data_IF_270886514820
#
_entry.id   IF_270886514820
#
_cell.length_a   1.000
_cell.length_b   1.000
_cell.length_c   1.000
_cell.angle_alpha   90.00
_cell.angle_beta   90.00
_cell.angle_gamma   90.00
#
_symmetry.space_group_name_H-M   'P 1'
#
loop_
_entity.id
_entity.type
_entity.pdbx_description
1 polymer ?
#
# COMPACT_ATOMS: atom_id res chain seq x y z
N UNK A 1 -43.20 57.91 18.83
CA UNK A 1 -42.73 57.63 17.77
C UNK A 1 -41.06 56.63 18.43
N UNK A 2 -41.58 55.14 17.89
CA UNK A 2 -40.90 54.23 18.04
C UNK A 2 -40.14 54.17 16.97
N UNK A 3 -38.66 53.89 17.53
CA UNK A 3 -37.48 53.83 16.42
C UNK A 3 -37.43 52.48 16.19
N UNK A 4 -37.55 51.92 14.94
CA UNK A 4 -37.20 50.41 14.35
C UNK A 4 -35.42 50.60 14.06
N UNK A 5 -35.14 49.95 15.18
CA UNK A 5 -33.52 49.22 14.67
C UNK A 5 -33.72 48.42 14.13
N UNK A 6 -32.71 48.55 12.95
CA UNK A 6 -32.77 47.25 11.95
C UNK A 6 -32.22 46.29 12.38
N UNK A 7 -32.57 45.03 11.74
CA UNK A 7 -32.56 43.39 12.49
C UNK A 7 -31.13 43.16 12.24
N UNK A 8 -30.32 42.88 13.07
CA UNK A 8 -28.92 42.47 13.50
C UNK A 8 -28.23 41.52 12.35
N UNK A 9 -29.33 40.97 11.69
CA UNK A 9 -28.83 39.86 10.83
C UNK A 9 -28.03 40.27 9.46
N UNK A 10 -28.66 41.39 8.78
CA UNK A 10 -27.68 42.14 7.68
C UNK A 10 -26.29 42.58 8.23
N UNK A 11 -26.02 43.06 9.12
CA UNK A 11 -24.31 43.21 9.56
C UNK A 11 -23.76 42.01 9.30
N UNK A 12 -24.13 40.89 10.20
CA UNK A 12 -23.38 39.68 10.37
C UNK A 12 -23.10 38.84 8.73
N UNK A 13 -24.14 39.05 8.01
CA UNK A 13 -23.82 38.82 6.78
C UNK A 13 -23.21 40.00 5.86
N UNK A 14 -23.24 41.04 5.58
CA UNK A 14 -22.47 41.83 5.02
C UNK A 14 -20.49 41.42 5.77
N UNK A 15 -20.14 41.10 6.69
CA UNK A 15 -18.98 40.97 7.42
C UNK A 15 -18.85 39.63 7.30
N UNK A 16 -19.50 38.49 7.30
CA UNK A 16 -19.18 37.34 6.30
C UNK A 16 -18.67 37.63 5.30
N UNK A 17 -19.73 38.15 4.19
CA UNK A 17 -19.22 38.27 3.25
C UNK A 17 -17.91 39.08 2.65
N UNK A 18 -17.47 39.69 3.75
CA UNK A 18 -16.05 40.61 3.05
C UNK A 18 -14.60 39.03 3.47
N UNK A 19 -15.23 38.68 5.07
CA UNK A 19 -14.48 37.56 5.15
C UNK A 19 -13.75 36.65 4.10
N UNK A 20 -15.08 36.34 3.80
CA UNK A 20 -14.77 35.50 2.16
C UNK A 20 -14.29 35.74 0.78
N UNK A 21 -14.57 36.83 0.74
CA UNK A 21 -13.65 37.64 -0.49
C UNK A 21 -11.82 38.24 0.12
N UNK A 22 -11.78 38.27 1.23
CA UNK A 22 -10.45 38.47 1.57
C UNK A 22 -9.71 36.47 1.45
N UNK A 23 -10.40 35.71 2.26
CA UNK A 23 -9.72 34.35 2.38
C UNK A 23 -9.89 34.07 0.71
N UNK A 24 -10.36 33.97 -0.01
CA UNK A 24 -10.50 34.05 -1.60
C UNK A 24 -8.95 34.36 -2.47
N UNK A 25 -9.12 36.27 -1.86
CA UNK A 25 -7.86 36.36 -2.35
C UNK A 25 -6.30 36.22 -1.68
N UNK A 26 -6.74 35.51 -0.23
CA UNK A 26 -5.23 35.44 -0.12
C UNK A 26 -5.02 33.99 -0.32
N UNK A 27 -5.79 33.18 -0.92
CA UNK A 27 -5.96 31.21 -1.52
C UNK A 27 -5.41 31.53 -2.94
N UNK A 28 -5.99 32.50 -3.39
CA UNK A 28 -5.78 32.65 -4.89
C UNK A 28 -3.61 33.40 -4.76
N UNK A 29 -3.31 34.21 -3.55
CA UNK A 29 -2.23 34.75 -3.67
C UNK A 29 -1.02 33.20 -3.51
N UNK A 30 -1.43 32.48 -2.38
CA UNK A 30 -0.66 31.35 -1.91
C UNK A 30 -0.83 30.42 -2.89
N UNK A 31 -1.88 30.08 -4.07
CA UNK A 31 -1.44 29.41 -4.78
C UNK A 31 -0.83 29.56 -6.04
N UNK A 32 -1.08 30.92 -6.32
CA UNK A 32 0.20 31.43 -7.22
C UNK A 32 1.61 31.25 -6.71
N UNK A 33 1.65 31.69 -5.20
CA UNK A 33 3.26 31.41 -5.55
C UNK A 33 3.55 29.77 -4.75
N UNK A 34 2.54 29.41 -5.30
CA UNK A 34 2.72 27.38 -4.90
C UNK A 34 2.98 27.57 -3.80
N UNK A 35 2.75 28.22 -2.83
CA UNK A 35 2.52 27.68 -1.02
C UNK A 35 1.01 26.74 -0.98
N UNK A 36 0.77 25.63 -1.94
CA UNK A 36 -0.28 25.01 -1.76
C UNK A 36 -0.57 24.69 -0.30
N UNK A 37 0.02 24.24 0.60
CA UNK A 37 -0.41 24.09 2.17
C UNK A 37 -0.85 24.86 2.39
N UNK A 38 -0.65 26.26 2.48
CA UNK A 38 -1.40 27.49 3.09
C UNK A 38 -2.53 27.64 2.19
N UNK A 39 -2.92 27.31 0.71
CA UNK A 39 -3.75 27.21 -0.18
C UNK A 39 -5.00 26.49 0.22
N UNK A 40 -4.81 25.56 0.67
CA UNK A 40 -5.57 24.38 0.91
C UNK A 40 -5.99 24.60 2.63
N UNK A 41 -4.79 25.20 3.44
CA UNK A 41 -5.70 25.38 4.65
C UNK A 41 -6.65 26.52 4.27
N UNK A 42 -6.29 27.54 3.74
CA UNK A 42 -7.25 28.64 3.86
C UNK A 42 -8.46 28.38 3.15
N UNK A 43 -8.16 27.10 2.24
CA UNK A 43 -9.73 26.81 1.55
C UNK A 43 -10.76 26.17 2.66
N UNK A 44 -9.85 25.51 3.05
CA UNK A 44 -11.12 24.86 4.25
C UNK A 44 -11.36 25.77 4.90
N UNK A 45 -10.44 26.57 5.94
CA UNK A 45 -11.21 27.88 6.35
C UNK A 45 -12.54 28.60 6.19
N UNK A 46 -12.52 28.75 4.46
CA UNK A 46 -13.45 29.53 3.83
C UNK A 46 -14.51 28.11 3.72
N UNK A 47 -14.43 26.97 3.80
CA UNK A 47 -15.76 26.17 4.01
C UNK A 47 -16.13 26.31 5.26
N UNK A 48 -15.32 26.42 6.25
CA UNK A 48 -15.74 26.39 8.02
C UNK A 48 -16.56 27.74 7.78
N UNK A 49 -16.04 28.83 7.33
CA UNK A 49 -16.56 30.33 7.79
C UNK A 49 -17.87 30.26 6.60
N UNK A 50 -17.79 29.59 5.29
CA UNK A 50 -19.12 29.98 5.18
C UNK A 50 -19.81 28.67 4.01
N UNK A 51 -19.85 27.82 4.50
CA UNK A 51 -20.55 26.65 3.54
C UNK A 51 -21.18 26.67 2.34
N UNK A 52 -22.33 27.66 2.26
CA UNK A 52 -23.01 28.20 1.50
C UNK A 52 -22.02 29.21 0.66
N UNK A 53 -21.14 29.96 0.74
CA UNK A 53 -20.28 30.52 -0.19
C UNK A 53 -19.64 29.79 -1.67
N UNK A 54 -20.68 28.80 -2.29
CA UNK A 54 -20.21 27.71 -3.06
C UNK A 54 -19.48 27.96 -4.28
N UNK A 55 -19.93 29.71 -5.32
CA UNK A 55 -19.06 30.28 -5.99
C UNK A 55 -18.19 30.30 -5.44
N UNK A 56 -17.59 30.73 -4.19
CA UNK A 56 -16.22 31.28 -4.04
C UNK A 56 -15.62 30.10 -3.64
N UNK A 57 -16.10 28.77 -3.32
CA UNK A 57 -15.41 27.47 -2.97
C UNK A 57 -15.13 26.90 -3.95
N UNK A 58 -15.98 26.44 -5.32
CA UNK A 58 -15.69 26.30 -6.49
C UNK A 58 -14.51 26.92 -7.12
N UNK A 59 -14.74 28.35 -7.27
CA UNK A 59 -13.39 29.30 -8.07
C UNK A 59 -12.06 28.80 -6.90
N UNK A 60 -11.74 29.18 -5.89
CA UNK A 60 -10.91 28.87 -4.79
C UNK A 60 -10.12 27.65 -5.39
N UNK A 61 -11.12 26.21 -5.27
CA UNK A 61 -10.64 24.81 -5.97
C UNK A 61 -9.80 24.63 -6.75
N UNK A 62 -10.67 25.38 -7.52
CA UNK A 62 -10.29 25.31 -9.41
C UNK A 62 -8.64 25.85 -9.77
N UNK A 63 -8.94 27.09 -9.06
CA UNK A 63 -7.22 27.74 -9.04
C UNK A 63 -6.26 26.94 -8.30
N UNK A 64 -6.47 26.34 -6.97
CA UNK A 64 -5.49 25.36 -6.45
C UNK A 64 -5.04 24.41 -7.36
N UNK A 65 -6.49 23.68 -7.35
CA UNK A 65 -5.71 22.06 -8.30
C UNK A 65 -5.34 23.33 -10.03
N UNK A 66 -5.43 24.15 -10.71
CA UNK A 66 -4.99 24.25 -11.80
C UNK A 66 -2.98 24.77 -11.75
N UNK A 67 -3.18 25.43 -10.79
CA UNK A 67 -1.86 25.76 -9.80
C UNK A 67 -0.98 24.40 -9.74
N UNK A 68 -1.33 23.53 -8.77
CA UNK A 68 -1.06 22.61 -9.00
C UNK A 68 -0.43 21.48 -9.92
N UNK A 69 -1.52 21.88 -10.61
CA UNK A 69 -1.34 20.90 -12.12
C UNK A 69 -0.10 21.19 -13.02
N UNK A 70 -0.18 23.00 -12.85
CA UNK A 70 0.90 23.48 -13.65
C UNK A 70 2.55 23.48 -13.05
N UNK A 71 2.37 23.16 -11.59
CA UNK A 71 3.62 22.92 -11.06
C UNK A 71 3.98 21.78 -10.70
N UNK A 72 3.56 20.73 -11.44
CA UNK A 72 4.20 19.55 -11.65
C UNK A 72 4.74 19.36 -11.98
N UNK A 73 6.27 18.55 -11.64
CA UNK A 73 7.64 18.08 -12.99
C UNK A 73 7.40 17.50 -13.89
N UNK A 74 7.84 18.75 -15.30
CA UNK A 74 7.61 18.02 -16.07
C UNK A 74 8.32 16.95 -16.72
N UNK A 75 9.48 16.60 -16.19
CA UNK A 75 10.39 14.97 -16.30
C UNK A 75 9.51 14.22 -15.59
N UNK A 76 9.38 14.54 -14.59
CA UNK A 76 8.20 12.88 -13.76
C UNK A 76 7.34 12.79 -14.49
N UNK A 77 6.23 14.29 -15.24
CA UNK A 77 5.17 13.97 -16.47
C UNK A 77 5.24 13.11 -17.60
N UNK A 78 6.40 13.05 -17.79
CA UNK A 78 7.02 12.96 -19.39
C UNK A 78 7.36 11.40 -18.90
N UNK A 79 7.89 10.97 -17.86
CA UNK A 79 8.11 9.44 -17.68
C UNK A 79 7.22 8.71 -17.76
N UNK A 80 5.92 9.60 -16.60
CA UNK A 80 5.06 8.31 -16.17
C UNK A 80 3.47 9.03 -16.79
N UNK A 81 3.55 9.71 -17.88
CA UNK A 81 2.48 10.16 -18.82
C UNK A 81 1.72 8.81 -19.46
N UNK A 82 2.24 7.75 -18.66
CA UNK A 82 1.02 6.45 -19.32
C UNK A 82 -0.11 6.54 -18.05
N UNK A 83 0.55 6.91 -16.58
CA UNK A 83 -0.52 6.83 -15.42
C UNK A 83 -1.03 8.25 -15.49
N UNK A 84 -0.52 9.34 -15.69
CA UNK A 84 -1.14 10.59 -15.43
C UNK A 84 -2.08 11.14 -16.28
N UNK A 85 -2.09 10.01 -17.69
CA UNK A 85 -3.32 10.19 -18.42
C UNK A 85 -4.39 10.00 -18.78
N UNK A 86 -4.16 8.67 -17.61
CA UNK A 86 -4.99 8.13 -17.04
C UNK A 86 -6.01 8.87 -15.98
N UNK A 87 -5.46 9.48 -15.50
CA UNK A 87 -6.38 10.07 -14.56
C UNK A 87 -6.78 12.29 -14.64
N UNK A 88 -7.93 12.36 -13.95
CA UNK A 88 -8.26 13.67 -14.45
C UNK A 88 -7.17 14.68 -13.47
N UNK A 89 -7.11 16.30 -13.69
CA UNK A 89 -6.58 16.86 -13.01
C UNK A 89 -6.28 17.32 -11.51
N UNK A 90 -7.42 16.29 -10.67
CA UNK A 90 -7.24 16.30 -9.33
C UNK A 90 -6.85 15.11 -9.02
N UNK A 91 -7.25 14.24 -9.55
CA UNK A 91 -6.35 12.77 -9.37
C UNK A 91 -4.83 12.98 -9.22
N UNK A 92 -4.33 13.77 -10.85
CA UNK A 92 -3.02 13.90 -10.66
C UNK A 92 -2.14 14.53 -9.57
N UNK A 93 -3.03 15.84 -9.60
CA UNK A 93 -2.64 16.43 -7.99
C UNK A 93 -2.37 15.49 -6.74
N UNK A 94 -3.72 15.02 -6.29
CA UNK A 94 -3.92 13.68 -5.50
C UNK A 94 -2.79 12.72 -5.55
N UNK A 95 -2.42 12.18 -6.47
CA UNK A 95 -1.25 11.10 -6.41
C UNK A 95 0.45 11.78 -6.53
N UNK A 96 0.50 12.97 -7.17
CA UNK A 96 1.40 13.81 -7.44
C UNK A 96 2.22 14.19 -5.40
N UNK A 97 1.71 15.18 -5.06
CA UNK A 97 1.10 16.04 -4.01
C UNK A 97 1.33 14.95 -2.67
N UNK A 98 0.95 13.49 -2.87
CA UNK A 98 0.73 12.36 -1.88
C UNK A 98 2.67 11.95 -1.70
N UNK A 99 3.01 12.11 -2.92
CA UNK A 99 4.64 11.51 -2.63
C UNK A 99 5.36 12.29 -2.25
N UNK A 100 6.86 11.10 -1.94
CA UNK A 100 7.99 12.48 -1.40
C UNK A 100 8.78 12.46 -2.18
N UNK A 101 9.44 13.82 -3.11
CA UNK A 101 10.56 13.12 -4.12
C UNK A 101 12.16 12.63 -2.87
N UNK A 102 12.62 11.41 -3.35
CA UNK A 102 14.14 11.53 -2.86
C UNK A 102 15.02 10.63 -3.90
N UNK A 103 16.24 11.35 -3.43
CA UNK A 103 17.63 11.46 -3.75
C UNK A 103 18.40 10.02 -3.10
N UNK A 104 18.91 8.74 -3.85
CA UNK A 104 19.49 7.94 -3.09
C UNK A 104 21.34 7.70 -3.52
N UNK A 105 22.00 7.95 -2.82
CA UNK A 105 23.30 7.77 -3.12
C UNK A 105 23.73 5.98 -3.92
N UNK A 106 24.35 5.78 -4.70
CA UNK A 106 24.92 4.43 -4.96
C UNK A 106 25.02 3.88 -3.67
N UNK A 107 24.68 2.52 -3.92
CA UNK A 107 24.71 1.23 -2.78
C UNK A 107 23.67 1.28 -1.80
N UNK A 108 22.89 2.23 -2.21
CA UNK A 108 21.32 2.25 -0.79
C UNK A 108 20.57 0.75 -1.21
N UNK A 109 20.50 0.56 -0.04
CA UNK A 109 19.34 -0.48 -0.13
C UNK A 109 17.75 0.25 0.01
N UNK A 110 17.05 -0.31 -0.82
CA UNK A 110 15.54 0.42 -0.74
C UNK A 110 14.79 -0.50 -0.27
N UNK A 111 14.94 -2.30 -0.71
CA UNK A 111 14.20 -3.03 -0.44
C UNK A 111 14.66 -4.02 0.34
N UNK A 112 14.45 -5.05 0.79
CA UNK A 112 15.09 -6.29 1.50
C UNK A 112 14.13 -7.45 1.61
N UNK A 113 14.58 -8.74 0.81
CA UNK A 113 14.07 -9.82 1.31
C UNK A 113 13.92 -10.44 1.95
N UNK A 114 12.74 -10.88 2.29
CA UNK A 114 11.91 -11.00 3.81
C UNK A 114 11.50 -10.00 4.73
N UNK A 115 11.56 -8.60 4.48
CA UNK A 115 11.21 -7.34 5.66
C UNK A 115 9.89 -6.89 4.68
N UNK A 116 8.94 -6.25 5.37
CA UNK A 116 8.02 -5.92 5.27
C UNK A 116 8.23 -4.46 4.61
N UNK A 117 7.30 -4.23 3.21
CA UNK A 117 7.31 -3.00 2.52
C UNK A 117 5.93 -2.17 2.72
N UNK A 118 5.37 -1.02 2.24
CA UNK A 118 4.56 -0.31 2.36
C UNK A 118 4.50 0.91 1.94
N UNK A 119 5.01 0.59 1.32
CA UNK A 119 5.63 1.97 0.04
C UNK A 119 5.72 1.52 -1.34
N UNK A 120 5.38 2.27 -2.09
CA UNK A 120 5.33 2.45 -3.45
C UNK A 120 6.69 3.19 -4.31
N UNK A 121 7.39 3.24 -5.17
CA UNK A 121 8.85 3.95 -5.46
C UNK A 121 8.53 3.88 -7.08
N UNK A 122 8.24 4.62 -7.38
CA UNK A 122 8.59 5.17 -9.10
C UNK A 122 9.98 5.81 -9.54
N UNK A 123 10.32 5.26 -10.42
CA UNK A 123 11.94 5.67 -10.79
C UNK A 123 11.39 6.74 -11.48
N UNK A 124 12.74 8.16 -11.46
CA UNK A 124 12.29 9.06 -12.34
C UNK A 124 13.39 9.23 -13.14
N UNK A 125 14.99 8.68 -12.08
CA UNK A 125 16.16 8.70 -12.48
C UNK A 125 17.30 7.88 -11.87
N UNK A 126 18.14 7.08 -12.85
CA UNK A 126 18.84 6.15 -12.37
C UNK A 126 18.47 4.79 -12.48
N UNK A 127 19.47 4.17 -11.65
CA UNK A 127 19.18 2.93 -11.82
C UNK A 127 19.02 1.76 -10.96
N UNK A 128 18.36 0.69 -10.64
CA UNK A 128 17.97 0.37 -9.34
C UNK A 128 18.54 -1.57 -9.83
N UNK A 129 19.40 -2.37 -9.10
CA UNK A 129 19.23 -3.31 -9.42
C UNK A 129 18.55 -4.68 -8.20
N UNK A 130 17.53 -5.43 -8.79
CA UNK A 130 16.87 -6.23 -8.33
C UNK A 130 17.80 -7.71 -8.06
N UNK A 131 17.81 -8.11 -6.79
CA UNK A 131 18.70 -9.44 -6.36
C UNK A 131 17.73 -10.39 -5.32
N UNK A 132 18.10 -11.17 -5.44
CA UNK A 132 18.16 -12.04 -4.04
C UNK A 132 19.27 -13.29 -3.17
N UNK A 133 18.95 -13.28 -2.46
CA UNK A 133 20.63 -14.49 -2.02
C UNK A 133 20.26 -15.88 -2.25
N UNK A 134 20.56 -16.67 -2.61
CA UNK A 134 20.78 -18.19 -3.12
C UNK A 134 22.37 -18.80 -3.05
N UNK A 135 22.27 -19.91 -1.43
CA UNK A 135 23.73 -20.22 -1.32
C UNK A 135 24.52 -19.39 -1.27
N UNK A 136 24.11 -18.19 0.06
CA UNK A 136 25.11 -17.29 0.30
C UNK A 136 25.72 -16.40 -1.08
N UNK A 137 25.01 -16.55 -2.30
CA UNK A 137 26.07 -15.69 -3.68
C UNK A 137 24.33 -14.80 -3.65
N UNK A 138 24.54 -13.55 -3.97
CA UNK A 138 23.71 -12.41 -4.88
C UNK A 138 23.69 -13.01 -6.05
N UNK A 139 22.59 -13.43 -6.50
CA UNK A 139 21.92 -13.64 -7.81
C UNK A 139 21.11 -12.57 -8.30
N UNK A 140 21.70 -11.75 -9.34
CA UNK A 140 20.56 -10.25 -10.01
C UNK A 140 19.49 -11.11 -10.94
N UNK A 141 18.47 -10.55 -10.28
CA UNK A 141 17.47 -10.82 -11.04
C UNK A 141 17.14 -9.85 -12.13
N UNK A 142 17.13 -8.50 -11.90
CA UNK A 142 16.87 -7.59 -12.77
C UNK A 142 17.34 -6.16 -12.83
N UNK A 143 17.97 -5.35 -13.79
CA UNK A 143 17.92 -3.80 -13.37
C UNK A 143 17.04 -2.99 -14.12
N UNK A 144 16.72 -2.30 -13.09
CA UNK A 144 15.29 -1.13 -13.48
C UNK A 144 15.76 -0.05 -13.21
N UNK A 145 14.90 0.75 -14.00
CA UNK A 145 15.46 2.53 -14.57
C UNK A 145 14.20 3.15 -14.73
N UNK A 146 14.40 4.19 -15.07
CA UNK A 146 13.63 5.92 -14.90
C UNK A 146 12.13 4.94 -15.83
N UNK A 147 11.21 5.08 -15.16
CA UNK A 147 9.96 4.19 -15.84
C UNK A 147 9.47 3.05 -15.14
N UNK A 148 10.19 2.72 -14.43
CA UNK A 148 10.27 1.10 -13.74
C UNK A 148 9.87 1.56 -12.33
N UNK A 149 8.66 0.67 -11.66
CA UNK A 149 7.98 0.94 -10.54
C UNK A 149 8.57 -0.34 -9.54
N UNK A 150 8.97 -0.31 -7.99
CA UNK A 150 9.47 -0.98 -6.64
C UNK A 150 8.27 -1.37 -5.90
N UNK A 151 8.50 -2.40 -5.41
CA UNK A 151 7.31 -2.70 -4.38
C UNK A 151 6.05 -2.31 -4.44
N UNK A 152 5.55 -2.52 -5.51
CA UNK A 152 4.01 -2.57 -6.19
C UNK A 152 3.37 -3.86 -5.48
N UNK A 153 4.21 -4.87 -5.51
CA UNK A 153 3.29 -5.68 -4.76
C UNK A 153 2.96 -5.94 -3.49
N UNK A 154 3.99 -5.30 -2.60
CA UNK A 154 3.67 -5.33 -0.80
C UNK A 154 3.26 -4.14 -0.54
N UNK A 155 2.95 -2.91 -1.65
CA UNK A 155 2.45 -1.86 -1.40
C UNK A 155 0.51 -2.57 -1.43
N UNK A 156 0.29 -2.54 -2.51
CA UNK A 156 -1.09 -3.53 -2.99
C UNK A 156 -1.53 -4.67 -2.30
N UNK A 157 -0.78 -5.41 -1.55
CA UNK A 157 -0.88 -6.67 -0.63
C UNK A 157 -0.20 -6.42 0.40
N UNK A 158 -0.56 -7.32 1.58
CA UNK A 158 0.22 -7.36 2.50
C UNK A 158 1.03 -8.69 2.83
N UNK A 159 2.40 -8.51 2.27
CA UNK A 159 3.15 -9.17 2.01
C UNK A 159 4.69 -9.31 2.00
N UNK A 160 5.39 -9.93 2.54
CA UNK A 160 7.02 -9.68 2.51
C UNK A 160 7.65 -8.94 1.09
N UNK A 161 8.87 -8.51 1.49
CA UNK A 161 9.32 -8.40 0.02
C UNK A 161 9.94 -9.65 0.00
N UNK A 162 9.43 -10.34 -1.64
CA UNK A 162 10.19 -11.59 -2.36
C UNK A 162 11.62 -11.55 -3.17
N UNK A 163 12.32 -9.98 -2.75
CA UNK A 163 12.86 -9.47 -3.64
C UNK A 163 13.84 -8.48 -3.10
N UNK A 164 15.80 -8.30 -2.84
CA UNK A 164 15.85 -6.74 -2.48
C UNK A 164 16.32 -6.06 -3.61
N UNK A 165 16.64 -5.01 -3.41
CA UNK A 165 16.53 -3.68 -4.14
C UNK A 165 18.10 -2.93 -3.57
N UNK A 166 18.70 -2.39 -4.55
CA UNK A 166 19.68 -1.52 -4.39
C UNK A 166 19.77 -0.59 -5.49
N UNK A 167 20.52 0.46 -5.56
CA UNK A 167 20.90 1.41 -6.29
C UNK A 167 21.79 1.31 -6.59
N UNK A 168 22.22 1.02 -8.11
CA UNK A 168 23.27 0.89 -8.37
C UNK A 168 23.92 1.77 -9.06
N UNK A 169 23.24 3.57 -9.32
CA UNK A 169 23.58 4.47 -9.48
C UNK A 169 23.61 5.75 -8.47
N UNK A 170 23.18 7.13 -8.59
CA UNK A 170 22.65 7.65 -8.11
C UNK A 170 21.31 7.65 -8.30
N UNK A 171 20.22 7.40 -7.39
CA UNK A 171 18.73 7.75 -8.17
C UNK A 171 18.19 8.40 -7.68
N UNK A 172 17.23 8.85 -8.51
CA UNK A 172 15.84 9.62 -8.42
C UNK A 172 14.86 8.99 -8.36
N UNK A 173 13.50 8.69 -7.26
CA UNK A 173 12.47 8.55 -7.52
C UNK A 173 11.80 8.93 -6.38
N UNK A 174 9.72 9.35 -6.42
CA UNK A 174 9.09 9.37 -6.07
C UNK A 174 8.28 8.17 -5.22
N UNK A 175 8.42 8.56 -4.06
CA UNK A 175 7.94 7.69 -2.76
C UNK A 175 6.54 8.18 -2.36
N UNK A 176 5.89 6.79 -2.20
CA UNK A 176 4.48 6.69 -2.10
C UNK A 176 3.91 5.91 -0.82
N UNK A 177 3.61 6.61 0.63
CA UNK A 177 3.62 5.57 1.54
C UNK A 177 2.21 4.99 1.58
N UNK A 178 1.57 4.37 2.22
CA UNK A 178 0.59 3.59 2.19
C UNK A 178 -0.52 4.36 2.69
N UNK A 179 -0.10 4.51 3.93
CA UNK A 179 -0.66 5.84 4.72
C UNK A 179 -1.33 7.34 4.16
N UNK A 180 -0.44 7.68 2.82
CA UNK A 180 -1.00 9.00 2.21
C UNK A 180 -2.14 8.81 1.29
N UNK A 181 -2.28 7.32 0.86
CA UNK A 181 -3.40 6.92 0.08
C UNK A 181 -4.95 6.80 0.87
N UNK A 182 -4.56 6.85 2.75
CA UNK A 182 -5.81 6.43 3.15
C UNK A 182 -6.82 7.30 3.36
N UNK A 183 -6.55 8.86 2.51
CA UNK A 183 -7.77 9.66 2.61
C UNK A 183 -7.94 9.75 1.10
N UNK A 184 -7.77 9.01 0.21
CA UNK A 184 -8.04 9.40 -1.21
C UNK A 184 -9.74 9.04 -1.52
N UNK A 185 -9.77 7.98 -0.80
CA UNK A 185 -11.59 7.23 -0.87
C UNK A 185 -12.38 8.98 -0.76
N UNK A 186 -12.56 10.05 0.02
CA UNK A 186 -12.99 10.80 0.28
C UNK A 186 -12.72 12.05 -0.48
N UNK A 187 -11.25 12.20 -1.02
CA UNK A 187 -11.35 13.03 -2.06
C UNK A 187 -11.55 12.62 -3.42
N UNK A 188 -10.64 11.67 -3.70
CA UNK A 188 -10.81 11.10 -5.43
C UNK A 188 -10.95 9.30 -5.23
N UNK A 189 -12.37 9.23 -5.05
CA UNK A 189 -13.13 8.28 -5.03
C UNK A 189 -12.81 6.78 -5.73
N UNK A 190 -11.98 5.90 -6.02
CA UNK A 190 -12.04 5.04 -7.06
C UNK A 190 -10.02 5.40 -7.55
N UNK A 191 -9.32 6.43 -6.87
CA UNK A 191 -8.37 6.67 -7.37
C UNK A 191 -7.05 5.49 -6.82
N UNK A 192 -7.53 4.81 -5.59
CA UNK A 192 -6.54 4.27 -5.57
C UNK A 192 -6.40 2.56 -5.88
N UNK A 193 -7.78 2.03 -6.11
CA UNK A 193 -7.51 1.01 -8.07
C UNK A 193 -7.34 1.53 -8.94
N UNK A 194 -7.01 2.41 -9.57
CA UNK A 194 -6.72 3.28 -10.74
C UNK A 194 -5.19 2.78 -10.64
N UNK A 195 -4.42 3.19 -9.40
CA UNK A 195 -3.18 3.13 -9.29
C UNK A 195 -2.28 1.85 -9.20
N UNK A 196 -3.80 1.29 -8.34
CA UNK A 196 -3.05 -0.59 -8.20
C UNK A 196 -3.13 -0.92 -9.23
N UNK A 197 -3.94 -0.62 -10.21
CA UNK A 197 -4.28 -1.63 -11.78
C UNK A 197 -2.97 -0.88 -13.01
N UNK A 198 -2.48 0.06 -12.36
CA UNK A 198 -1.66 0.77 -13.38
C UNK A 198 -0.33 0.07 -13.20
N UNK A 199 0.01 -0.14 -11.15
CA UNK A 199 0.98 -0.65 -10.84
C UNK A 199 1.54 -2.14 -11.29
N UNK A 200 -0.01 -3.09 -11.23
CA UNK A 200 0.24 -4.24 -10.88
C UNK A 200 0.29 -4.65 -12.90
N UNK A 201 -0.34 -3.93 -13.92
CA UNK A 201 0.13 -4.01 -15.39
C UNK A 201 1.66 -3.48 -15.33
N UNK A 202 2.11 -2.21 -15.20
CA UNK A 202 3.93 -1.84 -15.27
C UNK A 202 5.01 -2.93 -14.39
N UNK A 203 4.55 -3.95 -13.90
CA UNK A 203 5.18 -4.23 -12.73
C UNK A 203 6.02 -5.07 -13.24
N UNK A 204 7.39 -4.59 -13.50
CA UNK A 204 7.85 -5.89 -13.87
C UNK A 204 8.97 -7.16 -13.07
N UNK A 205 8.96 -6.86 -11.86
CA UNK A 205 9.38 -7.32 -10.78
C UNK A 205 8.78 -8.86 -10.99
N UNK A 206 7.46 -8.57 -10.55
CA UNK A 206 6.79 -10.14 -10.56
C UNK A 206 6.70 -11.11 -11.36
N UNK A 207 6.75 -10.65 -12.91
CA UNK A 207 7.30 -11.13 -13.66
C UNK A 207 8.23 -12.38 -14.38
N UNK A 208 9.41 -11.11 -14.24
CA UNK A 208 10.54 -11.72 -13.69
C UNK A 208 10.89 -12.96 -12.44
N UNK A 209 10.11 -12.53 -11.79
CA UNK A 209 10.46 -13.86 -10.89
C UNK A 209 9.58 -14.89 -11.01
N UNK A 210 8.49 -14.46 -11.56
CA UNK A 210 7.98 -15.83 -12.12
C UNK A 210 8.35 -16.78 -13.61
N UNK A 211 8.86 -15.79 -14.64
CA UNK A 211 9.74 -16.09 -15.89
C UNK A 211 11.24 -16.99 -15.40
N UNK A 212 11.75 -16.35 -14.38
CA UNK A 212 13.15 -17.20 -13.83
C UNK A 212 12.97 -18.51 -12.98
N UNK A 213 11.44 -18.93 -12.90
CA UNK A 213 10.90 -19.78 -11.89
C UNK A 213 11.45 -20.20 -10.44
N UNK A 214 11.75 -18.77 -10.32
CA UNK A 214 12.17 -18.48 -8.62
C UNK A 214 11.49 -18.50 -7.65
N UNK A 215 10.32 -18.31 -8.32
CA UNK A 215 8.77 -18.07 -7.21
C UNK A 215 9.06 -19.35 -6.34
N UNK A 216 8.61 -19.14 -5.55
CA UNK A 216 8.53 -20.19 -4.03
C UNK A 216 7.80 -21.19 -4.51
N UNK A 217 7.30 -21.56 -5.53
CA UNK A 217 7.14 -23.50 -5.83
C UNK A 217 7.84 -24.18 -6.26
N UNK A 218 8.84 -24.41 -5.42
CA UNK A 218 9.84 -25.30 -5.46
C UNK A 218 9.17 -26.50 -4.99
N UNK A 219 7.84 -26.43 -4.19
CA UNK A 219 7.25 -27.76 -3.99
C UNK A 219 5.64 -27.64 -4.44
N UNK A 220 5.24 -28.64 -4.96
CA UNK A 220 3.61 -28.49 -5.39
C UNK A 220 2.68 -28.58 -4.42
N UNK A 221 1.90 -27.56 -4.56
CA UNK A 221 1.00 -27.44 -3.51
C UNK A 221 -0.68 -28.16 -3.45
N UNK A 222 -0.94 -29.20 -2.53
CA UNK A 222 -2.01 -29.98 -2.53
C UNK A 222 -3.36 -28.94 -1.74
N UNK A 223 -4.34 -28.93 -2.84
CA UNK A 223 -5.91 -28.23 -2.18
C UNK A 223 -6.08 -29.42 -0.96
N UNK A 224 -6.48 -29.18 0.21
CA UNK A 224 -6.86 -29.88 1.26
C UNK A 224 -7.57 -29.40 2.22
N UNK A 225 -8.40 -29.53 3.39
CA UNK A 225 -9.10 -29.36 4.55
C UNK A 225 -8.77 -29.84 5.34
N UNK A 226 -9.34 -28.95 6.77
CA UNK A 226 -9.29 -29.81 8.14
C UNK A 226 -8.78 -28.28 9.37
N UNK A 227 -9.13 -28.92 10.40
CA UNK A 227 -8.80 -27.39 11.36
C UNK A 227 -7.56 -27.10 11.88
N UNK A 228 -7.09 -25.97 11.72
CA UNK A 228 -6.12 -25.69 12.43
C UNK A 228 -5.66 -24.88 13.44
N UNK A 229 -5.39 -24.98 14.53
CA UNK A 229 -5.06 -23.96 16.09
C UNK A 229 -3.66 -23.73 15.37
N UNK A 230 -3.63 -22.16 15.30
CA UNK A 230 -2.21 -21.31 15.25
C UNK A 230 -1.92 -20.49 16.47
N UNK A 231 -1.07 -21.06 16.90
CA UNK A 231 -0.58 -19.74 18.25
C UNK A 231 0.38 -19.03 18.29
N UNK A 232 0.23 -17.84 18.32
CA UNK A 232 1.38 -16.81 18.32
C UNK A 232 2.50 -17.07 18.95
N UNK A 233 3.66 -16.92 18.11
CA UNK A 233 5.02 -16.97 19.08
C UNK A 233 5.57 -15.85 19.66
N UNK A 234 6.09 -15.69 20.66
CA UNK A 234 6.92 -14.28 20.68
C UNK A 234 8.57 -14.51 19.47
N UNK A 235 9.16 -13.01 19.60
CA UNK A 235 10.27 -12.73 18.81
C UNK A 235 11.34 -13.91 19.22
N UNK A 236 11.48 -14.46 20.19
CA UNK A 236 12.35 -15.23 21.02
C UNK A 236 11.78 -17.07 20.99
N UNK A 237 10.82 -17.23 20.41
CA UNK A 237 10.45 -18.21 19.68
C UNK A 237 8.97 -18.54 21.18
N UNK A 238 9.05 -18.30 21.94
CA UNK A 238 7.79 -18.88 22.98
C UNK A 238 6.40 -19.00 22.68
N UNK A 239 5.88 -19.96 22.87
CA UNK A 239 4.29 -20.01 22.58
C UNK A 239 3.72 -19.26 23.78
N UNK A 240 2.84 -18.18 23.08
CA UNK A 240 1.77 -17.19 23.77
C UNK A 240 0.58 -17.83 24.18
N UNK A 241 -0.48 -16.85 24.58
CA UNK A 241 -1.75 -16.96 24.83
C UNK A 241 -2.93 -16.67 23.98
N UNK A 242 -1.95 -16.08 22.93
CA UNK A 242 -2.96 -15.98 21.75
C UNK A 242 -3.19 -17.08 20.44
N UNK A 243 -4.33 -17.79 20.54
CA UNK A 243 -4.34 -18.62 19.30
C UNK A 243 -5.79 -18.08 18.49
N UNK A 244 -5.54 -18.34 17.35
CA UNK A 244 -6.04 -18.34 15.98
C UNK A 244 -6.50 -19.75 15.45
N UNK A 245 -8.01 -19.94 15.30
CA UNK A 245 -8.94 -20.70 14.61
C UNK A 245 -8.76 -20.15 13.05
N UNK A 246 -8.34 -21.52 12.49
CA UNK A 246 -8.79 -21.43 10.81
C UNK A 246 -9.04 -22.69 9.91
N UNK A 247 -9.16 -22.71 9.13
CA UNK A 247 -9.34 -24.00 8.13
C UNK A 247 -8.21 -24.12 7.26
N UNK A 248 -6.98 -25.18 6.93
CA UNK A 248 -6.46 -25.27 6.17
C UNK A 248 -7.14 -25.12 4.55
N UNK A 249 -6.66 -24.74 3.65
CA UNK A 249 -6.95 -24.83 2.12
C UNK A 249 -5.68 -24.94 1.42
N UNK A 250 -4.99 -25.13 1.99
CA UNK A 250 -3.81 -25.90 0.99
C UNK A 250 -2.38 -26.18 1.95
N UNK A 251 -1.36 -26.86 1.22
CA UNK A 251 -0.29 -27.27 1.72
C UNK A 251 0.70 -27.78 0.35
N UNK A 252 1.69 -27.94 1.00
CA UNK A 252 2.98 -28.25 0.22
C UNK A 252 4.39 -28.81 1.47
N UNK A 253 5.28 -28.80 1.34
CA UNK A 253 6.66 -29.00 1.86
C UNK A 253 6.43 -28.17 2.78
N UNK A 254 7.05 -26.72 2.20
CA UNK A 254 7.37 -25.82 2.39
C UNK A 254 6.47 -25.05 3.04
N UNK A 255 5.64 -25.33 3.13
CA UNK A 255 4.30 -24.63 3.93
C UNK A 255 3.32 -23.97 3.14
N UNK A 256 1.75 -23.72 4.47
CA UNK A 256 0.07 -23.85 3.58
C UNK A 256 -0.39 -22.41 3.77
N UNK A 257 -1.55 -22.64 3.20
CA UNK A 257 -2.29 -21.68 3.42
C UNK A 257 -3.68 -22.37 4.52
N UNK A 258 -3.76 -20.79 5.44
CA UNK A 258 -4.89 -21.08 5.79
C UNK A 258 -6.43 -19.62 6.01
N UNK A 259 -7.17 -20.55 5.87
CA UNK A 259 -8.05 -19.51 5.73
C UNK A 259 -8.94 -19.20 7.56
N UNK A 260 -8.97 -17.83 7.66
CA UNK A 260 -9.32 -17.09 8.75
C UNK A 260 -10.19 -15.76 8.89
N UNK A 261 -10.60 -15.88 10.00
CA UNK A 261 -11.63 -14.62 9.87
C UNK A 261 -11.04 -13.48 11.19
N UNK A 262 -11.09 -12.73 10.56
CA UNK A 262 -10.58 -11.41 11.61
C UNK A 262 -11.85 -10.16 11.65
N UNK A 263 -12.07 -9.60 12.64
CA UNK A 263 -12.95 -8.66 12.96
C UNK A 263 -12.52 -6.98 12.10
N UNK A 264 -11.15 -7.01 12.40
CA UNK A 264 -10.45 -6.07 11.39
C UNK A 264 -9.31 -6.36 10.53
N UNK A 265 -9.13 -5.33 9.62
CA UNK A 265 -7.95 -5.99 8.49
C UNK A 265 -6.71 -5.79 8.95
N UNK A 266 -6.73 -4.51 10.13
CA UNK A 266 -5.40 -4.64 11.01
C UNK A 266 -4.89 -5.73 12.09
N UNK A 267 -5.84 -6.03 12.43
CA UNK A 267 -5.39 -7.61 12.90
C UNK A 267 -4.86 -8.47 12.08
N UNK A 268 -5.46 -9.09 10.92
CA UNK A 268 -4.90 -9.70 9.77
C UNK A 268 -3.28 -9.37 9.36
N UNK A 269 -3.47 -7.78 9.25
CA UNK A 269 -2.08 -7.28 8.64
C UNK A 269 -0.98 -7.50 9.86
N UNK A 270 -1.10 -7.63 11.09
CA UNK A 270 -0.19 -7.49 12.87
C UNK A 270 0.17 -8.87 12.79
N UNK A 271 -0.20 -10.00 11.56
CA UNK A 271 -0.17 -11.59 11.38
C UNK A 271 1.39 -11.41 10.83
N UNK A 272 1.40 -10.18 10.04
CA UNK A 272 2.73 -10.28 8.80
C UNK A 272 3.99 -10.54 9.56
N UNK A 273 5.16 -11.08 8.93
CA UNK A 273 6.27 -11.93 9.54
C UNK A 273 5.97 -11.88 10.56
N UNK A 274 5.04 -12.70 11.76
CA UNK A 274 5.34 -13.41 12.94
C UNK A 274 5.15 -14.64 12.49
N UNK A 275 5.89 -15.52 13.61
CA UNK A 275 6.20 -16.85 14.05
C UNK A 275 4.78 -17.35 14.46
N UNK A 276 4.19 -18.16 13.90
CA UNK A 276 2.88 -19.00 14.32
C UNK A 276 3.27 -20.58 14.68
N UNK A 277 2.97 -21.46 15.46
CA UNK A 277 2.82 -22.65 16.13
C UNK A 277 1.41 -23.43 15.45
N UNK A 278 1.52 -24.25 14.89
CA UNK A 278 0.28 -24.68 14.08
C UNK A 278 0.18 -26.11 14.99
N UNK A 279 -1.19 -26.42 14.92
CA UNK A 279 -1.13 -27.77 15.14
C UNK A 279 -2.50 -27.78 13.90
N UNK A 280 -2.03 -28.80 13.21
CA UNK A 280 -3.13 -29.08 11.68
C UNK A 280 -4.21 -30.32 12.02
N UNK A 281 -4.90 -30.19 12.01
CA UNK A 281 -5.49 -31.89 11.63
C UNK A 281 -6.31 -32.14 10.25
N UNK A 282 -6.10 -33.34 10.11
CA UNK A 282 -6.61 -33.45 8.06
C UNK A 282 -8.07 -33.47 8.26
N UNK A 283 -8.47 -33.43 7.00
CA UNK A 283 -10.27 -32.88 6.58
C UNK A 283 -10.52 -34.75 6.38
N UNK A 284 -9.33 -35.69 6.58
CA UNK A 284 -9.61 -36.88 6.06
C UNK A 284 -10.90 -38.02 7.21
N UNK A 285 -11.38 -39.02 6.56
CA UNK A 285 -12.19 -39.97 7.73
C UNK A 285 -11.44 -40.33 8.44
N UNK A 286 -9.75 -40.86 8.86
CA UNK A 286 -9.29 -41.38 9.37
C UNK A 286 -8.01 -39.59 9.69
N UNK A 287 -8.35 -38.73 10.71
CA UNK A 287 -7.99 -37.63 10.49
C UNK A 287 -6.40 -37.86 11.47
N UNK A 288 -5.24 -37.53 10.33
CA UNK A 288 -3.55 -37.02 11.30
C UNK A 288 -3.61 -35.93 11.34
N UNK A 289 -2.76 -35.91 12.42
CA UNK A 289 -2.24 -34.64 13.40
C UNK A 289 -1.37 -34.46 12.87
N UNK A 290 -0.42 -33.19 12.94
CA UNK A 290 0.88 -32.73 12.55
C UNK A 290 0.99 -31.23 13.99
N UNK A 291 2.17 -30.98 14.15
CA UNK A 291 2.57 -29.77 14.57
C UNK A 291 3.67 -29.23 13.97
N UNK A 292 3.33 -28.02 13.45
CA UNK A 292 4.89 -26.83 13.06
C UNK A 292 4.97 -25.82 13.40
N UNK A 293 6.18 -25.41 13.18
CA UNK A 293 6.16 -23.52 13.12
C UNK A 293 6.29 -23.18 11.79
N UNK A 294 6.43 -21.88 11.48
CA UNK A 294 5.97 -21.33 10.53
C UNK A 294 6.29 -19.67 10.35
N UNK A 295 6.83 -18.99 9.61
CA UNK A 295 6.76 -17.21 9.27
C UNK A 295 5.28 -16.79 8.51
N UNK A 296 4.38 -16.36 8.90
CA UNK A 296 3.12 -15.59 7.87
C UNK A 296 4.39 -14.76 7.07
N UNK A 297 4.21 -15.37 5.71
CA UNK A 297 4.53 -14.37 4.73
C UNK A 297 3.85 -13.51 3.96
N UNK A 298 2.39 -13.99 3.88
CA UNK A 298 1.68 -12.85 3.39
C UNK A 298 0.29 -13.03 3.48
N UNK A 299 -0.69 -12.41 3.47
CA UNK A 299 -2.19 -12.42 4.18
C UNK A 299 -2.83 -11.82 3.10
N UNK A 300 -3.69 -12.25 2.36
CA UNK A 300 -4.70 -12.30 1.42
C UNK A 300 -6.02 -11.66 1.55
N UNK A 301 -7.18 -10.53 2.06
CA UNK A 301 -8.24 -10.13 2.35
C UNK A 301 -9.63 -10.73 0.87
N UNK A 302 -10.12 -11.34 1.54
CA UNK A 302 -11.47 -11.66 1.23
C UNK A 302 -12.50 -10.79 1.49
N UNK A 303 -13.60 -11.28 0.62
CA UNK A 303 -15.14 -10.24 0.99
C UNK A 303 -15.09 -11.06 2.65
N UNK A 304 -16.17 -10.21 3.30
CA UNK A 304 -16.60 -10.88 4.20
C UNK A 304 -16.02 -11.25 5.90
N UNK A 305 -14.52 -10.53 5.72
CA UNK A 305 -13.54 -10.38 6.69
C UNK A 305 -12.83 -11.76 7.17
N UNK A 306 -13.00 -12.81 5.52
CA UNK A 306 -12.14 -13.81 5.56
C UNK A 306 -10.87 -13.51 4.74
N UNK A 307 -9.96 -13.85 5.58
CA UNK A 307 -8.46 -13.74 5.01
C UNK A 307 -7.69 -15.07 4.63
N UNK A 308 -7.12 -15.33 3.72
CA UNK A 308 -6.14 -16.36 3.31
C UNK A 308 -4.46 -15.96 3.73
N UNK A 309 -4.12 -16.33 5.22
CA UNK A 309 -2.91 -16.41 5.74
C UNK A 309 -1.87 -17.56 5.29
N UNK A 310 -0.98 -16.87 4.26
CA UNK A 310 -0.02 -18.04 3.51
C UNK A 310 1.24 -17.67 4.77
N UNK A 311 1.86 -19.21 5.19
CA UNK A 311 2.82 -19.44 6.00
C UNK A 311 3.62 -20.31 5.59
N UNK A 312 5.06 -19.87 5.64
CA UNK A 312 6.27 -20.75 5.19
C UNK A 312 6.99 -21.48 6.55
N UNK A 313 6.91 -22.49 6.44
CA UNK A 313 7.29 -23.72 6.80
C UNK A 313 8.68 -23.02 8.03
N UNK A 314 9.36 -23.31 8.95
CA UNK A 314 10.47 -23.33 9.20
C UNK A 314 11.64 -24.92 8.42
N UNK A 315 11.03 -25.86 8.61
CA UNK A 315 11.81 -26.56 7.88
C UNK A 315 10.71 -27.36 6.95
N UNK A 316 11.37 -28.42 6.38
CA UNK A 316 10.73 -28.91 4.75
C UNK A 316 9.60 -30.13 5.76
N UNK A 317 8.61 -30.32 5.37
CA UNK A 317 8.03 -31.32 5.77
C UNK A 317 8.34 -32.99 4.74
N UNK A 318 8.58 -33.94 6.16
CA UNK A 318 8.79 -34.90 5.54
C UNK A 318 7.95 -35.34 3.97
N UNK A 319 8.20 -36.08 3.49
CA UNK A 319 7.25 -36.53 2.43
C UNK A 319 6.10 -37.81 2.78
N UNK A 320 6.21 -38.39 3.93
CA UNK A 320 5.56 -39.23 4.05
C UNK A 320 4.47 -38.50 5.12
N UNK A 321 4.82 -37.47 5.86
CA UNK A 321 3.95 -36.68 6.77
C UNK A 321 2.97 -35.55 5.72
N UNK A 322 3.43 -35.39 4.69
CA UNK A 322 2.46 -34.33 3.35
C UNK A 322 1.57 -35.69 2.55
N UNK A 323 1.65 -36.45 2.78
CA UNK A 323 0.45 -37.80 1.83
C UNK A 323 -0.17 -38.04 2.91
N UNK A 324 -0.46 -37.91 4.00
CA UNK A 324 -1.30 -38.02 5.26
C UNK A 324 -2.20 -36.85 5.12
N UNK A 325 -1.94 -35.67 4.47
CA UNK A 325 -2.61 -34.56 4.50
C UNK A 325 -3.11 -34.17 3.10
N UNK A 326 -2.78 -35.39 1.75
CA UNK A 326 -3.19 -34.62 0.89
C UNK A 326 -3.84 -36.36 0.32
N UNK A 327 -4.53 -36.10 -0.52
CA UNK A 327 -5.94 -37.17 -1.15
C UNK A 327 -4.66 -37.83 -2.57
#
# INVERSE_FOLDING_TARGET
>A
MAQFSPPSGQSDKEDRSKIVQQLVAEILIAAKARNFKLADYLHEKLIATDPMALSAIIKSSGVIEAEKTAAIDRDHLAIWGKLYNSLNDEERNCVYYSMKKLVLRPKTMILTYGAMNNRLFLIDRGQVIIFFQKEGKNVVLAKLGPGDILGEYTFSTISLCSASAITYTEVQLMLLESSAADGWEDKCPGLYEKLIDFCLKGGKVDEILRNKKMEKKRYERHATGGPVKATLLTSEGSITEIVYSGELSDISKSGCCISMRFSKKAMARALLARYLQLFITSGQEDPATMSVTGKVVRVSFHLYGDFSVHIQFNELLQEEVLRQFVR
#
